data_IF_178500659534
#
_entry.id   IF_178500659534
#
_cell.length_a   1.000
_cell.length_b   1.000
_cell.length_c   1.000
_cell.angle_alpha   90.00
_cell.angle_beta   90.00
_cell.angle_gamma   90.00
#
_symmetry.space_group_name_H-M   'P 1'
#
loop_
_entity.id
_entity.type
_entity.pdbx_description
1 polymer ?
#
# COMPACT_ATOMS: atom_id res chain seq x y z
N UNK A 1 -6.00 44.23 17.08
CA UNK A 1 -4.25 43.61 16.94
C UNK A 1 -3.97 42.80 16.21
N UNK A 2 -3.87 42.28 14.97
CA UNK A 2 -3.45 41.42 14.17
C UNK A 2 -4.04 39.75 15.09
N UNK A 3 -5.17 39.10 13.89
CA UNK A 3 -5.51 37.83 14.07
C UNK A 3 -5.51 37.03 12.46
N UNK A 4 -3.96 37.35 11.77
CA UNK A 4 -3.54 36.60 10.73
C UNK A 4 -2.31 36.18 10.43
N UNK A 5 -2.19 34.70 11.18
CA UNK A 5 -1.37 33.78 11.51
C UNK A 5 -1.68 32.51 11.07
N UNK A 6 -2.24 32.03 10.95
CA UNK A 6 -3.66 30.38 10.40
C UNK A 6 -3.91 30.34 9.07
N UNK A 7 -3.28 30.56 8.06
CA UNK A 7 -3.71 30.26 6.76
C UNK A 7 -2.68 29.88 6.10
N UNK A 8 -1.63 29.86 6.45
CA UNK A 8 0.00 29.09 5.29
C UNK A 8 -0.20 27.31 4.92
N UNK A 9 -1.32 26.59 5.38
CA UNK A 9 -0.91 25.44 5.30
C UNK A 9 -1.42 24.47 3.51
N UNK A 10 -2.63 25.21 3.33
CA UNK A 10 -3.22 24.87 1.83
C UNK A 10 -2.24 25.17 0.45
N UNK A 11 -1.52 26.36 0.67
CA UNK A 11 -0.73 26.31 -0.94
C UNK A 11 0.62 25.51 -1.09
N UNK A 12 0.99 24.45 -0.02
CA UNK A 12 1.86 23.68 -0.12
C UNK A 12 1.04 22.12 -0.28
N UNK A 13 0.01 21.89 0.24
CA UNK A 13 -0.68 20.99 -0.41
C UNK A 13 -1.15 20.99 -1.76
N UNK A 14 -1.47 22.24 -2.22
CA UNK A 14 -2.13 21.90 -3.14
C UNK A 14 -0.69 22.11 -4.62
N UNK A 15 0.51 22.19 -4.72
CA UNK A 15 1.49 22.35 -5.45
C UNK A 15 1.87 20.69 -4.97
N UNK A 16 2.24 19.74 -3.89
CA UNK A 16 2.29 19.00 -3.57
C UNK A 16 1.07 17.70 -4.43
N UNK A 17 -0.06 18.26 -4.75
CA UNK A 17 -0.92 17.30 -4.92
C UNK A 17 -1.13 18.04 -6.73
N UNK A 18 -0.47 18.58 -7.31
CA UNK A 18 -0.47 18.79 -8.68
C UNK A 18 0.85 18.21 -9.10
N UNK A 19 1.74 18.58 -7.91
CA UNK A 19 2.75 17.80 -8.73
C UNK A 19 3.06 15.85 -8.64
N UNK A 20 2.13 15.67 -8.10
CA UNK A 20 1.57 14.26 -7.71
C UNK A 20 0.43 13.56 -9.06
N UNK A 21 0.08 14.53 -9.12
CA UNK A 21 -0.95 14.28 -9.96
C UNK A 21 -0.78 14.18 -11.69
N UNK A 22 0.72 15.41 -11.74
CA UNK A 22 1.75 15.48 -13.03
C UNK A 22 2.12 14.26 -12.95
N UNK A 23 2.98 13.82 -12.13
CA UNK A 23 3.90 12.56 -12.18
C UNK A 23 3.12 11.34 -12.33
N UNK A 24 2.21 11.39 -11.91
CA UNK A 24 0.59 9.65 -12.02
C UNK A 24 0.19 9.68 -13.72
N UNK A 25 0.29 11.40 -13.87
CA UNK A 25 -0.08 11.48 -15.79
C UNK A 25 0.75 11.11 -17.01
N UNK A 26 1.81 11.08 -15.98
CA UNK A 26 3.11 10.48 -17.81
C UNK A 26 3.39 9.46 -17.53
N UNK A 27 2.54 8.56 -17.49
CA UNK A 27 2.77 6.68 -17.52
C UNK A 27 4.31 6.45 -18.15
N UNK A 28 5.20 6.42 -16.97
CA UNK A 28 7.13 5.91 -17.61
C UNK A 28 6.68 4.81 -17.74
N UNK A 29 7.42 4.39 -18.84
CA UNK A 29 7.42 2.69 -18.80
C UNK A 29 8.46 2.56 -17.89
N UNK A 30 8.38 1.15 -17.31
CA UNK A 30 9.04 0.48 -16.62
C UNK A 30 10.56 1.17 -16.59
N UNK A 31 11.01 0.46 -18.07
CA UNK A 31 11.99 0.64 -18.15
C UNK A 31 12.90 2.03 -17.95
N UNK A 32 12.62 3.04 -18.30
CA UNK A 32 12.85 4.83 -18.00
C UNK A 32 12.58 4.92 -16.73
N UNK A 33 11.83 4.03 -16.09
CA UNK A 33 12.01 4.62 -14.38
C UNK A 33 13.13 4.22 -14.08
N UNK A 34 13.77 2.76 -14.47
CA UNK A 34 14.56 2.13 -13.87
C UNK A 34 16.08 2.91 -14.44
N UNK A 35 15.74 3.32 -15.77
CA UNK A 35 16.90 4.03 -16.00
C UNK A 35 17.30 5.52 -15.53
N UNK A 36 16.26 6.39 -15.22
CA UNK A 36 16.54 7.50 -14.52
C UNK A 36 16.32 7.53 -12.97
N UNK A 37 16.16 6.05 -12.63
CA UNK A 37 16.14 6.41 -10.81
C UNK A 37 16.77 5.00 -10.82
N UNK A 38 18.13 5.29 -10.86
CA UNK A 38 19.34 4.11 -10.09
C UNK A 38 18.87 3.96 -8.84
N UNK A 39 18.60 2.60 -8.55
CA UNK A 39 18.52 2.33 -6.85
C UNK A 39 18.77 3.00 -6.26
N UNK A 40 20.15 3.31 -6.22
CA UNK A 40 20.78 4.11 -5.05
C UNK A 40 20.09 5.07 -5.03
N UNK A 41 20.31 5.70 -6.01
CA UNK A 41 18.98 7.01 -5.69
C UNK A 41 17.66 7.21 -5.03
N UNK A 42 16.71 6.36 -5.34
CA UNK A 42 15.67 6.00 -4.81
C UNK A 42 16.00 5.30 -3.35
N UNK A 43 16.98 4.79 -3.21
CA UNK A 43 16.56 4.38 -1.35
C UNK A 43 16.89 5.43 -0.64
N UNK A 44 17.13 6.82 -0.65
CA UNK A 44 17.59 7.91 0.23
C UNK A 44 15.91 8.70 -0.12
N UNK A 45 15.10 8.65 -1.12
CA UNK A 45 13.97 8.98 -1.17
C UNK A 45 12.66 9.02 -0.76
N UNK A 46 12.22 9.30 0.46
CA UNK A 46 11.30 8.97 1.32
C UNK A 46 9.80 8.22 0.95
N UNK A 47 9.83 8.56 -0.55
CA UNK A 47 8.37 7.93 -1.26
C UNK A 47 8.71 6.46 -2.09
N UNK A 48 9.78 6.35 -2.00
CA UNK A 48 10.41 4.81 -2.50
C UNK A 48 10.20 3.91 -1.09
N UNK A 49 10.79 4.68 0.13
CA UNK A 49 10.86 3.91 1.24
C UNK A 49 9.19 3.79 1.75
N UNK A 50 8.57 4.51 1.61
CA UNK A 50 7.22 4.23 1.58
C UNK A 50 6.33 3.34 0.50
N UNK A 51 6.84 3.62 -0.43
CA UNK A 51 6.11 2.29 -1.26
C UNK A 51 6.54 1.42 -1.01
N UNK A 52 7.94 0.62 -0.75
CA UNK A 52 8.52 -0.35 -0.13
C UNK A 52 7.90 -1.58 0.96
N UNK A 53 7.68 0.10 1.82
CA UNK A 53 6.87 -0.54 3.27
C UNK A 53 5.56 -1.10 2.81
N UNK A 54 4.88 -0.20 2.19
CA UNK A 54 3.41 -0.66 1.74
C UNK A 54 3.31 -2.11 0.50
N UNK A 55 4.56 -2.01 0.24
CA UNK A 55 4.33 -3.25 -0.46
C UNK A 55 4.74 -4.81 0.43
N UNK A 56 5.66 -4.56 1.16
CA UNK A 56 5.93 -4.79 2.20
C UNK A 56 4.64 -5.81 3.08
N UNK A 57 3.68 -4.45 3.30
CA UNK A 57 2.77 -5.06 4.44
C UNK A 57 1.41 -5.06 3.83
N UNK A 58 1.19 -4.77 2.28
CA UNK A 58 0.27 -5.63 1.42
C UNK A 58 0.62 -7.24 1.34
N UNK A 59 2.11 -7.56 0.90
CA UNK A 59 2.87 -8.96 0.97
C UNK A 59 2.72 -9.84 2.06
N UNK A 60 2.56 -9.14 3.11
CA UNK A 60 2.33 -9.93 4.46
C UNK A 60 0.90 -10.36 4.74
N UNK A 61 0.22 -9.39 4.44
CA UNK A 61 -1.25 -9.27 4.80
C UNK A 61 -1.54 -10.67 3.44
N UNK A 62 -0.95 -10.33 1.73
CA UNK A 62 -1.80 -11.18 1.08
C UNK A 62 -1.24 -13.00 1.66
N UNK A 63 0.06 -12.98 2.22
CA UNK A 63 0.64 -14.17 2.37
C UNK A 63 -0.31 -14.97 3.69
N UNK A 64 -0.69 -14.09 5.03
CA UNK A 64 -1.03 -14.89 6.33
C UNK A 64 -2.46 -14.95 4.97
N UNK A 65 -3.55 -14.34 4.63
CA UNK A 65 -4.76 -14.23 3.92
C UNK A 65 -4.69 -16.17 3.20
N UNK A 66 -3.35 -16.40 2.05
CA UNK A 66 -3.39 -17.16 1.95
C UNK A 66 -2.99 -18.51 2.45
N UNK A 67 -2.18 -18.52 3.60
CA UNK A 67 -2.20 -19.47 4.66
C UNK A 67 -3.87 -20.00 5.27
N UNK A 68 -4.43 -19.19 5.76
CA UNK A 68 -6.12 -19.03 6.18
C UNK A 68 -6.32 -19.59 5.12
N UNK A 69 -6.61 -18.92 3.79
CA UNK A 69 -7.42 -19.97 2.86
C UNK A 69 -7.43 -21.31 2.86
N UNK A 70 -6.07 -21.77 2.37
CA UNK A 70 -4.92 -22.81 2.72
C UNK A 70 -5.95 -23.82 3.58
N UNK A 71 -5.77 -23.61 4.99
CA UNK A 71 -6.17 -23.98 6.44
C UNK A 71 -7.62 -24.20 5.70
N UNK A 72 -8.45 -23.44 5.89
CA UNK A 72 -9.97 -23.98 5.62
C UNK A 72 -10.09 -24.28 4.59
N UNK A 73 -10.25 -24.23 3.70
CA UNK A 73 -9.89 -25.03 2.76
C UNK A 73 -9.74 -26.56 2.91
N UNK A 74 -8.90 -26.85 3.52
CA UNK A 74 -8.11 -27.97 3.86
C UNK A 74 -9.09 -28.88 5.43
N UNK A 75 -9.65 -28.22 5.98
CA UNK A 75 -10.31 -28.58 6.69
C UNK A 75 -11.48 -28.46 6.56
N UNK A 76 -12.43 -27.43 6.00
CA UNK A 76 -14.09 -27.28 5.40
C UNK A 76 -14.19 -27.30 4.18
N UNK A 77 -13.55 -27.98 3.16
CA UNK A 77 -13.71 -27.77 1.38
C UNK A 77 -13.64 -26.92 1.02
N UNK A 78 -14.69 -26.63 0.18
CA UNK A 78 -14.18 -25.34 -1.04
C UNK A 78 -14.88 -24.16 -0.18
N UNK A 79 -14.51 -23.49 -0.13
CA UNK A 79 -14.67 -21.92 0.11
C UNK A 79 -15.30 -21.29 -0.66
N UNK A 80 -16.60 -20.99 -0.03
CA UNK A 80 -17.53 -20.14 -1.33
C UNK A 80 -16.78 -18.57 -1.66
N UNK A 81 -17.01 -18.15 -2.55
CA UNK A 81 -16.47 -17.02 -2.72
C UNK A 81 -16.71 -15.38 -2.16
N UNK A 82 -18.10 -15.45 -1.26
CA UNK A 82 -18.11 -14.63 -0.29
C UNK A 82 -17.64 -14.45 0.46
N UNK A 83 -17.25 -15.80 1.42
CA UNK A 83 -15.93 -15.77 2.38
C UNK A 83 -14.76 -15.61 2.13
N UNK A 84 -14.18 -15.78 0.71
CA UNK A 84 -13.30 -15.09 0.58
C UNK A 84 -13.06 -13.85 0.46
N UNK A 85 -13.88 -12.87 -0.27
CA UNK A 85 -13.69 -11.94 -0.07
C UNK A 85 -14.02 -11.04 1.18
N UNK A 86 -14.48 -11.34 2.59
CA UNK A 86 -14.84 -11.42 3.81
C UNK A 86 -12.91 -11.36 4.03
N UNK A 87 -12.49 -12.46 3.74
CA UNK A 87 -11.11 -12.51 4.58
C UNK A 87 -10.30 -11.94 3.83
N UNK A 88 -10.11 -11.72 2.53
CA UNK A 88 -9.58 -10.39 1.92
C UNK A 88 -9.54 -8.71 2.55
N UNK A 89 -11.13 -8.92 3.16
CA UNK A 89 -10.74 -7.58 3.78
C UNK A 89 -10.81 -7.15 5.20
N UNK A 90 -10.58 -8.35 5.61
CA UNK A 90 -9.66 -8.50 7.15
C UNK A 90 -8.25 -8.15 7.36
N UNK A 91 -7.82 -7.27 8.18
CA UNK A 91 -6.59 -6.66 8.92
C UNK A 91 -5.73 -8.26 9.28
N UNK A 92 -4.35 -8.06 8.90
CA UNK A 92 -3.03 -9.20 8.91
C UNK A 92 -3.51 -9.74 10.61
N UNK A 93 -3.42 -8.82 11.60
CA UNK A 93 -3.32 -9.13 13.27
C UNK A 93 -5.13 -10.42 12.87
N UNK A 94 -6.15 -10.02 12.43
CA UNK A 94 -7.47 -11.11 12.61
C UNK A 94 -6.83 -11.93 11.87
N UNK A 95 -6.32 -11.95 10.55
CA UNK A 95 -5.31 -13.14 9.78
C UNK A 95 -4.88 -14.25 10.30
N UNK A 96 -3.75 -13.61 10.98
CA UNK A 96 -3.40 -14.55 12.39
C UNK A 96 -3.84 -14.65 13.66
N UNK A 97 -4.99 -14.16 14.02
CA UNK A 97 -5.73 -14.77 15.07
C UNK A 97 -6.46 -16.05 14.35
N UNK A 98 -7.09 -15.83 13.42
CA UNK A 98 -7.95 -16.97 12.33
C UNK A 98 -6.92 -18.53 12.50
N UNK A 99 -5.57 -18.02 12.26
CA UNK A 99 -4.84 -19.05 11.71
C UNK A 99 -3.88 -19.92 13.31
N UNK A 100 -4.37 -19.06 14.14
CA UNK A 100 -3.55 -20.07 15.51
C UNK A 100 -4.97 -20.68 16.07
N UNK A 101 -5.78 -20.66 15.94
CA UNK A 101 -7.11 -20.94 16.26
C UNK A 101 -7.22 -22.76 15.67
#
# INVERSE_FOLDING_TARGET
MNEQASSLPQARSLLYKSFRTAIAGLRFEQNLVQQLFREEIMRESVIYQDIIQKGIQQGKQEGELAVVLRQLTRRLGTIEPEVQERLRSLTTTQLEDLAEA
#
